data_IF_230543175967
#
_entry.id   IF_230543175967
#
_cell.length_a   1.000
_cell.length_b   1.000
_cell.length_c   1.000
_cell.angle_alpha   90.00
_cell.angle_beta   90.00
_cell.angle_gamma   90.00
#
_symmetry.space_group_name_H-M   'P 1'
#
loop_
_entity.id
_entity.type
_entity.pdbx_description
1 polymer ?
#
# COMPACT_ATOMS: atom_id res chain seq x y z
N UNK A 1 -12.46 18.39 -5.19
CA UNK A 1 -10.92 19.13 -5.44
C UNK A 1 -10.09 18.86 -6.51
N UNK A 2 -10.00 19.77 -7.30
CA UNK A 2 -8.87 20.42 -8.32
C UNK A 2 -7.24 20.29 -8.05
N UNK A 3 -6.60 19.70 -9.16
CA UNK A 3 -5.17 19.73 -9.02
C UNK A 3 -4.55 21.46 -8.57
N UNK A 4 -5.35 21.91 -9.23
CA UNK A 4 -4.94 24.01 -8.78
C UNK A 4 -5.80 23.88 -7.47
N UNK A 5 -6.63 23.52 -7.03
CA UNK A 5 -7.10 24.33 -5.53
C UNK A 5 -6.63 23.63 -4.69
N UNK A 6 -5.77 22.24 -5.14
CA UNK A 6 -4.59 21.81 -3.63
C UNK A 6 -3.88 22.37 -4.06
N UNK A 7 -2.93 22.73 -4.97
CA UNK A 7 -1.79 23.71 -5.27
C UNK A 7 -1.59 24.82 -4.39
N UNK A 8 -3.14 25.78 -4.87
CA UNK A 8 -3.45 26.78 -4.16
C UNK A 8 -3.46 27.16 -2.51
N UNK A 9 -4.00 25.62 -2.53
CA UNK A 9 -4.40 25.53 -0.61
C UNK A 9 -3.12 25.09 0.03
N UNK A 10 -2.14 24.50 -0.57
CA UNK A 10 -0.87 23.75 0.22
C UNK A 10 0.33 24.93 -0.38
N UNK A 11 0.40 25.76 -0.77
CA UNK A 11 1.53 26.63 -1.58
C UNK A 11 2.65 25.65 -2.27
N UNK A 12 1.76 24.34 -2.82
CA UNK A 12 2.88 23.12 -3.44
C UNK A 12 2.56 23.46 -4.85
N UNK A 13 4.01 23.48 -5.93
CA UNK A 13 4.28 23.48 -7.03
C UNK A 13 2.90 22.21 -7.92
N UNK A 14 2.42 22.36 -8.57
CA UNK A 14 1.62 22.20 -8.98
C UNK A 14 1.61 20.45 -9.39
N UNK A 15 3.29 20.15 -10.21
CA UNK A 15 3.92 19.03 -10.56
C UNK A 15 3.99 18.65 -9.24
N UNK A 16 4.21 18.56 -8.11
CA UNK A 16 4.73 17.85 -6.54
C UNK A 16 3.31 17.48 -6.72
N UNK A 17 2.30 18.44 -6.21
CA UNK A 17 0.65 18.16 -6.27
C UNK A 17 0.18 16.60 -6.70
N UNK A 18 0.12 17.31 -8.26
CA UNK A 18 0.14 15.44 -9.29
C UNK A 18 0.97 14.54 -8.86
N UNK A 19 2.17 14.45 -8.77
CA UNK A 19 2.75 13.35 -8.39
C UNK A 19 2.34 12.68 -7.52
N UNK A 20 1.91 13.19 -6.14
CA UNK A 20 1.44 13.29 -4.72
C UNK A 20 0.16 12.34 -5.35
N UNK A 21 -0.68 12.95 -6.02
CA UNK A 21 -2.41 12.16 -5.91
C UNK A 21 -2.09 11.50 -6.76
N UNK A 22 -1.55 10.85 -7.71
CA UNK A 22 -1.00 10.09 -8.92
C UNK A 22 -0.79 8.75 -7.98
N UNK A 23 0.42 8.66 -7.09
CA UNK A 23 0.89 8.39 -5.96
C UNK A 23 0.06 7.47 -5.10
N UNK A 24 -1.04 8.45 -4.63
CA UNK A 24 -2.05 8.33 -3.70
C UNK A 24 -3.08 7.58 -4.35
N UNK A 25 -3.68 7.61 -5.90
CA UNK A 25 -4.68 6.96 -6.52
C UNK A 25 -4.20 5.67 -6.91
N UNK A 26 -2.62 5.15 -7.14
CA UNK A 26 -2.30 4.07 -7.41
C UNK A 26 -2.29 3.47 -5.77
N UNK A 27 -2.49 3.96 -4.92
CA UNK A 27 -2.24 3.26 -3.61
C UNK A 27 -4.17 2.75 -3.12
N UNK A 28 -5.21 3.28 -4.59
CA UNK A 28 -6.50 3.34 -4.23
C UNK A 28 -7.42 4.09 -2.59
N UNK A 29 -6.39 5.21 -2.29
CA UNK A 29 -6.78 6.11 -1.04
C UNK A 29 -7.42 7.21 -1.57
N UNK A 30 -7.46 7.73 -2.69
CA UNK A 30 -8.23 8.92 -3.52
C UNK A 30 -8.86 8.21 -4.89
N UNK A 31 -9.52 8.64 -5.12
CA UNK A 31 -10.78 8.52 -6.71
C UNK A 31 -10.49 10.17 -7.18
N UNK A 32 -9.85 9.92 -8.78
CA UNK A 32 -9.64 10.72 -9.68
C UNK A 32 -11.07 10.43 -10.53
N UNK A 33 -11.83 11.46 -11.11
CA UNK A 33 -13.14 11.53 -12.06
C UNK A 33 -12.51 12.51 -12.86
N UNK A 34 -12.49 12.19 -14.19
CA UNK A 34 -12.47 12.96 -15.65
C UNK A 34 -13.19 13.73 -15.61
N UNK A 35 -13.71 15.21 -15.68
CA UNK A 35 -14.34 15.94 -16.18
C UNK A 35 -14.41 16.97 -16.89
N UNK A 36 -15.13 16.95 -17.69
CA UNK A 36 -14.37 17.84 -19.06
C UNK A 36 -14.97 19.52 -18.89
N UNK A 37 -14.04 20.63 -18.15
CA UNK A 37 -14.56 22.07 -18.03
C UNK A 37 -14.92 23.09 -19.47
N UNK A 38 -16.39 23.07 -19.20
CA UNK A 38 -17.14 23.88 -20.22
C UNK A 38 -16.29 25.53 -20.56
N UNK A 39 -15.86 25.76 -19.41
CA UNK A 39 -15.32 27.05 -19.46
C UNK A 39 -13.66 26.92 -20.24
N UNK A 40 -12.60 25.75 -20.39
CA UNK A 40 -11.46 25.93 -20.52
C UNK A 40 -11.34 24.51 -21.76
N UNK A 41 -12.55 24.04 -22.23
CA UNK A 41 -12.65 22.73 -23.16
C UNK A 41 -11.31 22.01 -22.77
N UNK A 42 -10.87 21.89 -21.95
CA UNK A 42 -9.99 20.48 -21.37
C UNK A 42 -10.67 19.76 -20.09
N UNK A 43 -9.91 18.82 -20.08
CA UNK A 43 -10.47 17.81 -19.13
C UNK A 43 -9.42 18.01 -17.85
N UNK A 44 -10.51 18.02 -16.59
CA UNK A 44 -9.56 18.57 -15.50
C UNK A 44 -10.16 16.88 -14.39
N UNK A 45 -9.07 16.51 -13.77
CA UNK A 45 -9.38 15.78 -12.70
C UNK A 45 -9.68 16.05 -11.65
N UNK A 46 -11.08 15.37 -10.63
CA UNK A 46 -11.49 15.80 -9.30
C UNK A 46 -11.09 14.66 -8.58
N UNK A 47 -10.76 15.12 -7.34
CA UNK A 47 -10.67 13.75 -6.40
C UNK A 47 -10.97 14.41 -5.03
N UNK A 48 -11.24 12.83 -4.91
CA UNK A 48 -11.90 12.76 -3.57
C UNK A 48 -11.52 11.57 -2.71
N UNK A 49 -10.99 11.91 -1.55
CA UNK A 49 -10.86 10.83 -0.56
C UNK A 49 -11.72 9.63 -0.41
N UNK A 50 -11.41 8.92 0.03
CA UNK A 50 -12.52 7.49 0.35
C UNK A 50 -11.94 6.86 1.84
N UNK A 51 -12.77 7.37 3.20
CA UNK A 51 -12.28 7.04 4.16
C UNK A 51 -11.88 6.20 4.37
N UNK A 52 -13.03 4.87 4.24
CA UNK A 52 -12.81 3.46 3.93
C UNK A 52 -11.69 2.60 3.68
N UNK A 53 -11.20 2.97 2.66
CA UNK A 53 -9.71 2.88 1.66
C UNK A 53 -8.34 3.41 2.22
N UNK A 54 -8.31 4.29 3.33
CA UNK A 54 -7.96 4.97 4.10
C UNK A 54 -7.26 3.88 5.28
N UNK A 55 -8.65 4.01 5.80
CA UNK A 55 -8.53 3.10 6.98
C UNK A 55 -7.95 1.21 6.88
N UNK A 56 -8.61 0.80 5.90
CA UNK A 56 -8.17 -0.35 5.10
C UNK A 56 -6.42 -0.38 4.95
N UNK A 57 -6.14 0.19 4.19
CA UNK A 57 -4.62 0.40 4.44
C UNK A 57 -4.08 0.77 5.10
N UNK A 58 -4.40 1.50 6.29
CA UNK A 58 -3.56 1.78 7.45
C UNK A 58 -3.89 0.71 8.18
N UNK A 59 -4.47 -0.22 8.10
CA UNK A 59 -4.80 -1.75 8.52
C UNK A 59 -3.55 -2.56 8.03
N UNK A 60 -4.01 -2.63 6.80
CA UNK A 60 -2.75 -3.48 6.21
C UNK A 60 -1.22 -3.07 6.00
N UNK A 61 -1.17 -2.02 6.71
CA UNK A 61 0.30 -1.58 6.65
C UNK A 61 0.95 -1.98 7.41
N UNK A 62 -0.11 -1.85 9.23
CA UNK A 62 -0.08 -2.15 10.40
C UNK A 62 0.77 -4.23 10.48
N UNK A 63 -0.66 -4.65 9.41
CA UNK A 63 -0.30 -6.24 9.49
C UNK A 63 1.37 -6.61 8.91
N UNK A 64 1.43 -5.74 8.01
CA UNK A 64 2.68 -5.73 7.21
C UNK A 64 4.15 -5.67 8.24
N UNK A 65 3.43 -4.95 8.93
CA UNK A 65 4.89 -4.42 10.09
C UNK A 65 4.83 -5.68 10.86
N UNK A 66 3.79 -6.14 11.48
CA UNK A 66 3.41 -7.07 12.55
C UNK A 66 4.25 -8.36 12.14
N UNK A 67 3.86 -8.72 10.65
CA UNK A 67 4.37 -9.92 10.30
C UNK A 67 6.21 -9.89 10.38
N UNK A 68 7.03 -8.33 9.72
CA UNK A 68 8.04 -8.08 9.84
C UNK A 68 8.83 -8.24 11.26
N UNK A 69 8.15 -7.92 12.08
CA UNK A 69 8.44 -8.06 13.39
C UNK A 69 8.59 -9.64 13.97
N UNK A 70 7.01 -10.23 13.82
CA UNK A 70 7.20 -11.37 14.18
C UNK A 70 8.92 -12.06 13.60
N UNK A 71 8.92 -12.13 12.12
CA UNK A 71 10.08 -12.58 11.66
C UNK A 71 11.42 -12.50 12.36
N UNK A 72 11.80 -10.55 12.58
CA UNK A 72 12.56 -10.55 13.50
C UNK A 72 12.53 -11.00 14.62
N UNK A 73 11.17 -11.18 15.53
CA UNK A 73 11.41 -11.71 16.62
C UNK A 73 11.92 -13.15 16.96
N UNK A 74 11.60 -14.35 15.99
CA UNK A 74 11.59 -15.70 15.53
C UNK A 74 13.39 -15.56 15.45
N UNK A 75 13.98 -14.79 14.38
CA UNK A 75 15.34 -14.84 14.06
C UNK A 75 15.88 -14.66 15.20
N UNK A 76 15.78 -13.33 16.61
CA UNK A 76 16.66 -13.37 17.39
C UNK A 76 16.32 -14.27 18.28
N UNK A 77 15.31 -14.94 18.39
CA UNK A 77 15.26 -16.19 19.29
C UNK A 77 15.60 -17.56 18.89
N UNK A 78 15.75 -17.78 17.68
CA UNK A 78 16.28 -18.77 16.97
C UNK A 78 17.73 -18.89 17.14
N UNK A 79 18.51 -17.30 16.75
CA UNK A 79 19.60 -17.58 16.18
C UNK A 79 20.62 -16.72 17.25
N UNK A 80 21.72 -17.31 17.67
CA UNK A 80 22.77 -16.79 18.97
C UNK A 80 23.87 -15.63 18.15
N UNK A 81 23.79 -14.33 18.49
CA UNK A 81 24.63 -13.91 18.09
C UNK A 81 25.89 -13.54 18.66
N UNK A 82 26.91 -13.43 17.91
CA UNK A 82 28.15 -12.74 18.51
C UNK A 82 29.11 -11.55 18.35
N UNK A 83 29.55 -10.75 19.21
CA UNK A 83 29.85 -9.30 18.79
C UNK A 83 31.11 -9.57 19.53
N UNK A 84 32.21 -8.23 18.86
CA UNK A 84 33.08 -7.82 19.45
C UNK A 84 33.07 -6.75 20.05
N UNK A 85 34.31 -6.30 21.05
CA UNK A 85 34.13 -5.09 22.10
C UNK A 85 33.92 -3.95 21.05
N UNK A 86 33.98 -3.46 20.02
CA UNK A 86 34.22 -2.83 18.62
C UNK A 86 33.08 -2.63 18.87
N UNK A 87 31.81 -1.49 18.98
CA UNK A 87 30.67 -0.83 18.68
C UNK A 87 30.43 -1.11 16.84
N UNK A 88 30.94 -0.47 16.23
CA UNK A 88 31.16 -0.26 14.81
C UNK A 88 31.08 -1.43 14.03
N UNK A 89 31.49 -2.58 14.68
CA UNK A 89 31.65 -4.03 13.94
C UNK A 89 30.29 -4.31 13.93
N UNK A 90 29.60 -5.92 13.27
CA UNK A 90 28.39 -6.08 12.83
C UNK A 90 28.35 -7.27 14.07
N UNK A 91 27.13 -7.63 14.43
CA UNK A 91 26.86 -9.05 15.06
C UNK A 91 27.12 -10.12 14.12
N UNK A 92 27.61 -10.82 14.54
CA UNK A 92 27.95 -12.64 13.68
C UNK A 92 26.98 -13.13 14.26
N UNK A 93 26.29 -14.44 13.34
CA UNK A 93 25.78 -15.59 13.91
C UNK A 93 26.29 -16.64 14.44
N UNK A 94 26.28 -17.50 15.36
CA UNK A 94 27.25 -18.40 15.89
C UNK A 94 27.74 -19.46 14.43
N UNK A 95 27.10 -19.79 13.33
CA UNK A 95 27.20 -20.71 12.79
C UNK A 95 28.82 -20.12 11.98
N UNK A 96 28.52 -18.67 11.65
CA UNK A 96 29.97 -18.14 10.91
C UNK A 96 31.03 -17.63 12.01
N UNK A 97 30.74 -17.20 13.55
CA UNK A 97 31.18 -16.94 14.25
C UNK A 97 32.54 -18.45 14.48
N UNK A 98 31.59 -19.37 14.41
CA UNK A 98 32.61 -20.86 14.60
C UNK A 98 33.35 -20.97 13.26
N UNK A 99 33.48 -21.08 12.22
CA UNK A 99 33.85 -20.68 10.64
C UNK A 99 35.41 -19.61 11.31
N UNK A 100 34.78 -18.58 12.05
CA UNK A 100 35.85 -17.51 11.98
C UNK A 100 37.13 -17.97 13.03
N UNK A 101 36.52 -19.02 13.91
CA UNK A 101 37.56 -19.29 15.17
C UNK A 101 37.47 -18.35 16.40
N UNK A 102 35.91 -17.72 16.26
CA UNK A 102 35.17 -16.65 17.29
C UNK A 102 36.56 -15.19 16.89
N UNK A 103 36.70 -14.84 16.08
CA UNK A 103 37.50 -13.76 15.28
C UNK A 103 36.44 -12.87 14.52
N UNK A 104 36.53 -11.49 15.10
CA UNK A 104 35.66 -11.00 14.54
C UNK A 104 36.39 -10.73 12.90
N UNK A 105 35.49 -10.79 11.97
CA UNK A 105 36.20 -10.10 10.45
C UNK A 105 36.55 -9.15 10.36
N UNK A 106 35.90 -8.41 10.75
CA UNK A 106 36.91 -6.80 10.55
C UNK A 106 37.82 -6.48 11.46
N UNK A 107 37.82 -6.19 12.48
CA UNK A 107 38.95 -6.15 13.79
C UNK A 107 39.78 -7.10 14.46
N UNK A 108 39.58 -8.30 13.92
CA UNK A 108 39.90 -9.42 14.46
C UNK A 108 40.04 -9.88 15.96
N UNK A 109 39.42 -8.59 16.75
CA UNK A 109 39.44 -9.22 17.97
C UNK A 109 38.58 -9.98 18.64
N UNK A 110 38.29 -10.93 19.54
CA UNK A 110 37.80 -11.94 19.59
C UNK A 110 36.07 -11.60 20.01
N UNK A 111 35.16 -12.45 19.58
CA UNK A 111 33.73 -12.31 19.73
C UNK A 111 33.26 -13.32 20.78
N UNK A 112 32.43 -12.37 21.57
CA UNK A 112 31.64 -13.20 22.63
C UNK A 112 30.34 -13.03 22.88
N UNK A 113 29.52 -13.98 23.31
CA UNK A 113 27.96 -14.13 23.19
C UNK A 113 27.25 -12.77 23.30
N UNK A 114 26.10 -12.05 22.31
CA UNK A 114 25.76 -11.11 23.02
C UNK A 114 24.11 -11.75 23.18
N UNK A 115 24.02 -10.86 24.52
CA UNK A 115 22.47 -11.42 25.70
C UNK A 115 22.15 -10.32 24.52
N UNK A 116 20.51 -10.93 23.79
CA UNK A 116 19.88 -10.22 23.15
C UNK A 116 18.29 -10.14 24.05
N UNK A 117 18.13 -10.21 25.23
CA UNK A 117 17.28 -10.28 25.92
C UNK A 117 16.29 -9.21 25.74
N UNK A 118 16.78 -8.51 25.78
CA UNK A 118 16.29 -6.42 26.00
C UNK A 118 15.38 -6.34 24.63
N UNK A 119 16.35 -7.12 23.27
CA UNK A 119 15.86 -6.57 22.11
C UNK A 119 14.59 -7.76 22.03
N UNK A 120 14.28 -8.93 22.50
CA UNK A 120 13.34 -9.66 22.41
C UNK A 120 12.00 -9.33 23.17
N UNK A 121 12.87 -8.60 24.56
CA UNK A 121 11.24 -7.96 25.13
C UNK A 121 11.05 -6.50 24.66
N UNK A 122 11.64 -5.56 24.31
CA UNK A 122 11.32 -4.64 23.09
C UNK A 122 10.79 -5.24 21.85
N UNK A 123 10.56 -5.88 21.22
CA UNK A 123 9.88 -6.79 20.03
C UNK A 123 8.74 -7.11 20.41
N UNK A 124 8.68 -7.69 21.38
CA UNK A 124 7.89 -8.51 22.27
C UNK A 124 6.44 -7.03 22.69
N UNK A 125 6.91 -6.33 23.43
CA UNK A 125 6.15 -5.09 23.35
C UNK A 125 5.52 -4.27 22.13
N UNK A 126 6.27 -4.39 21.05
CA UNK A 126 5.75 -3.47 19.97
C UNK A 126 4.68 -4.47 19.49
N UNK A 127 5.45 -5.61 19.38
CA UNK A 127 4.69 -6.59 18.73
C UNK A 127 3.08 -6.69 19.51
N UNK A 128 2.96 -6.54 20.72
CA UNK A 128 1.45 -6.57 21.75
C UNK A 128 0.88 -5.13 21.31
N UNK A 129 1.38 -4.12 21.35
CA UNK A 129 0.92 -2.71 20.77
C UNK A 129 0.16 -2.85 19.57
N UNK A 130 1.28 -3.12 18.85
CA UNK A 130 0.53 -3.47 17.30
C UNK A 130 -1.28 -3.71 17.22
N UNK A 131 -0.77 -5.20 17.47
CA UNK A 131 -1.78 -6.13 17.89
C UNK A 131 -3.16 -5.56 18.35
N UNK A 132 -2.79 -4.86 19.54
CA UNK A 132 -3.51 -4.07 20.38
C UNK A 132 -4.64 -3.03 19.51
N UNK A 133 -3.28 -2.33 18.67
CA UNK A 133 -4.13 -0.86 17.98
C UNK A 133 -5.00 -1.51 16.51
N UNK A 134 -4.46 -2.88 16.30
CA UNK A 134 -5.38 -3.94 15.24
C UNK A 134 -6.70 -3.83 15.88
N UNK A 135 -7.10 -4.57 16.89
CA UNK A 135 -7.94 -4.79 17.51
C UNK A 135 -8.79 -4.00 17.70
N UNK A 136 -8.52 -2.60 18.49
CA UNK A 136 -9.02 -1.27 18.76
C UNK A 136 -9.91 -0.59 17.36
N UNK A 137 -8.40 -0.43 16.02
CA UNK A 137 -9.33 -0.16 15.12
C UNK A 137 -10.45 -0.80 14.26
N UNK A 138 -10.20 -2.45 14.52
CA UNK A 138 -11.73 -3.10 13.99
C UNK A 138 -12.93 -2.78 14.37
N UNK A 139 -12.59 -2.84 16.21
CA UNK A 139 -13.43 -2.12 16.60
C UNK A 139 -14.23 -1.17 16.73
N UNK A 140 -13.96 -0.18 16.55
CA UNK A 140 -14.31 1.36 16.43
C UNK A 140 -15.13 1.67 14.81
N UNK A 141 -14.26 0.51 13.67
CA UNK A 141 -15.11 0.54 12.71
C UNK A 141 -16.35 -0.17 12.91
N UNK A 142 -16.46 -1.24 13.35
CA UNK A 142 -17.44 -1.77 13.74
C UNK A 142 -18.46 -1.43 14.33
N UNK A 143 -18.34 -0.43 15.36
CA UNK A 143 -19.11 0.60 15.83
C UNK A 143 -19.69 1.89 14.88
N UNK A 144 -18.37 2.17 13.87
CA UNK A 144 -19.34 3.02 13.07
C UNK A 144 -20.09 2.84 12.11
N UNK A 145 -19.64 1.62 11.60
CA UNK A 145 -20.94 0.86 10.54
C UNK A 145 -22.33 0.50 11.05
N UNK A 146 -22.28 0.37 12.45
CA UNK A 146 -23.34 -0.49 13.29
C UNK A 146 -24.12 0.86 13.16
N UNK A 147 -23.81 2.22 13.29
CA UNK A 147 -24.11 3.61 13.78
C UNK A 147 -24.29 3.81 12.59
N UNK A 148 -24.43 3.53 11.41
CA UNK A 148 -24.58 3.82 9.79
C UNK A 148 -25.17 3.36 9.22
N UNK A 149 -25.87 2.13 9.91
CA UNK A 149 -26.99 1.81 8.99
C UNK A 149 -27.93 2.44 8.70
N UNK A 150 -28.80 2.57 7.21
CA UNK A 150 -29.56 3.21 6.62
C UNK A 150 -31.31 2.49 7.04
N UNK A 151 -31.97 3.35 8.04
CA UNK A 151 -33.29 2.41 7.78
C UNK A 151 -33.85 2.41 6.42
N UNK A 152 -33.93 1.34 6.25
CA UNK A 152 -34.73 0.68 4.76
C UNK A 152 -35.86 1.63 5.02
N UNK A 153 -36.31 2.38 4.47
CA UNK A 153 -38.00 2.94 4.23
C UNK A 153 -38.11 2.30 3.03
N UNK A 154 -39.00 1.50 3.10
CA UNK A 154 -39.91 0.17 1.98
C UNK A 154 -40.05 1.46 0.65
N UNK A 155 -40.57 0.70 -0.26
CA UNK A 155 -40.87 1.51 -1.32
C UNK A 155 -41.89 0.25 -1.91
N UNK A 156 -43.14 0.82 -1.96
CA UNK A 156 -43.88 0.48 -2.20
C UNK A 156 -44.25 -0.04 -3.85
N UNK A 157 -44.73 -1.22 -4.06
CA UNK A 157 -44.47 -1.42 -5.56
C UNK A 157 -45.79 -0.63 -6.26
N UNK A 158 -45.60 -0.62 -7.69
CA UNK A 158 -46.43 -0.64 -8.99
C UNK A 158 -45.83 -1.15 -9.89
N UNK A 159 -47.00 -2.23 -10.38
CA UNK A 159 -46.78 -3.02 -11.40
C UNK A 159 -46.41 -2.24 -12.64
N UNK A 160 -46.16 -3.48 -13.58
CA UNK A 160 -45.83 -3.49 -14.93
C UNK A 160 -45.99 -3.05 -16.37
N UNK A 161 -45.90 -2.09 -17.21
CA UNK A 161 -45.87 -1.88 -18.28
C UNK A 161 -45.00 -2.48 -19.13
N UNK A 162 -45.31 -3.68 -20.01
CA UNK A 162 -45.21 -3.92 -21.36
C UNK A 162 -43.92 -3.81 -22.35
N UNK A 163 -43.29 -4.33 -22.53
CA UNK A 163 -42.28 -4.22 -23.72
C UNK A 163 -42.55 -4.36 -25.19
N UNK A 164 -42.09 -3.41 -26.31
CA UNK A 164 -42.20 -4.00 -27.14
C UNK A 164 -40.92 -4.19 -27.65
N UNK A 165 -40.70 -5.77 -29.15
CA UNK A 165 -40.09 -6.48 -29.00
C UNK A 165 -39.21 -5.30 -30.38
N UNK A 166 -37.82 -5.37 -30.42
CA UNK A 166 -37.24 -5.18 -31.91
C UNK A 166 -35.91 -6.01 -31.73
N UNK A 167 -35.80 -6.38 -33.07
CA UNK A 167 -35.28 -7.55 -33.73
C UNK A 167 -33.17 -7.09 -33.75
N UNK A 168 -33.05 -8.29 -33.71
CA UNK A 168 -31.78 -8.34 -33.73
C UNK A 168 -30.89 -7.65 -34.87
N UNK A 169 -30.07 -6.93 -35.01
CA UNK A 169 -29.29 -6.46 -35.93
C UNK A 169 -27.75 -6.98 -36.45
N UNK A 170 -27.42 -7.82 -37.78
CA UNK A 170 -26.51 -8.24 -37.96
C UNK A 170 -24.88 -8.28 -37.70
N UNK A 171 -23.81 -8.48 -37.30
CA UNK A 171 -22.56 -7.94 -37.14
C UNK A 171 -21.94 -7.66 -38.77
N UNK A 172 -21.16 -6.40 -38.55
CA UNK A 172 -20.71 -6.04 -39.81
C UNK A 172 -19.03 -6.67 -39.75
N UNK A 173 -18.69 -7.33 -41.20
CA UNK A 173 -17.42 -8.08 -41.26
C UNK A 173 -16.10 -7.30 -40.59
N UNK A 174 -14.91 -8.10 -40.40
CA UNK A 174 -13.70 -7.46 -40.09
C UNK A 174 -12.91 -7.16 -41.30
N UNK A 175 -12.20 -5.70 -41.13
CA UNK A 175 -11.44 -5.42 -42.17
C UNK A 175 -9.63 -6.25 -41.79
N UNK A 176 -9.22 -6.93 -42.67
CA UNK A 176 -7.91 -6.97 -43.19
C UNK A 176 -6.85 -6.14 -42.66
N UNK A 177 -6.19 -6.30 -42.14
CA UNK A 177 -4.49 -5.78 -41.73
C UNK A 177 -3.48 -5.51 -43.42
N UNK A 178 -3.08 -4.25 -44.47
CA UNK A 178 -2.45 -4.10 -45.19
C UNK A 178 -0.89 -4.58 -44.71
N UNK A 179 0.10 -4.79 -45.82
CA UNK A 179 0.98 -5.34 -45.16
C UNK A 179 2.45 -4.21 -45.56
N UNK A 180 3.08 -3.96 -44.49
CA UNK A 180 3.84 -2.97 -44.45
C UNK A 180 5.49 -3.12 -45.38
N UNK A 181 5.10 -2.30 -46.08
CA UNK A 181 7.09 -2.18 -46.94
C UNK A 181 7.84 -1.97 -46.30
N UNK A 182 9.22 -2.58 -46.88
CA UNK A 182 10.48 -2.24 -45.97
C UNK A 182 10.89 -0.86 -46.91
N UNK A 183 11.66 -0.41 -45.71
CA UNK A 183 12.30 0.31 -46.76
C UNK A 183 14.05 0.60 -46.56
N UNK A 184 13.97 1.00 -47.76
CA UNK A 184 15.77 0.83 -48.56
C UNK A 184 16.95 1.01 -47.73
N UNK A 185 17.76 0.30 -47.56
CA UNK A 185 19.39 0.66 -47.30
C UNK A 185 19.85 1.17 -48.47
N UNK A 186 20.26 2.50 -47.59
CA UNK A 186 21.39 3.46 -48.10
C UNK A 186 23.16 2.61 -47.70
N UNK A 187 23.60 2.51 -49.19
CA UNK A 187 25.50 2.86 -49.21
C UNK A 187 25.90 3.64 -48.11
#
# INVERSE_FOLDING_TARGET
VTDEEIASATGLKINIVRKVLYDMFGKALITGIRVKDEKKGWFVYRWRAKQDHVDNFIENQKKKILDRLHKRFEHEESTEFYHCSNKDCPRVKFDVAGELFFKCPNCKAPLNMVDNSRVKEALRYKIDQITTDIANSKSSMAAAAAASAPVEEEPKAKAPKKQPKGKPAKPAPAAKPEPVKPAPVAE
#
